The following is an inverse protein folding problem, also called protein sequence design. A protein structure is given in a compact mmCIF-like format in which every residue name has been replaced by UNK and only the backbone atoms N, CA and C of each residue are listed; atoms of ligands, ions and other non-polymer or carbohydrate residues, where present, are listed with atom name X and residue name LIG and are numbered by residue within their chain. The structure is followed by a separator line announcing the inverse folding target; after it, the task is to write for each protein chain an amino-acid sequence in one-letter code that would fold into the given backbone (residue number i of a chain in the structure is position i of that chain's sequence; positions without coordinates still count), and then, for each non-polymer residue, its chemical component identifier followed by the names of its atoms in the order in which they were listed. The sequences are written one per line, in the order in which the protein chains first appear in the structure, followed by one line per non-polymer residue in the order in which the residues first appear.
data_IF_345157049871
#
_entry.id   IF_345157049871
#
_cell.length_a   1.000
_cell.length_b   1.000
_cell.length_c   1.000
_cell.angle_alpha   90.00
_cell.angle_beta   90.00
_cell.angle_gamma   90.00
#
_symmetry.space_group_name_H-M   'P 1'
#
loop_
_entity.id
_entity.type
_entity.pdbx_description
1 polymer ?
#
# COMPACT_ATOMS: atom_id res chain seq x y z
N UNK A 1 -35.35 -22.76 10.33
CA UNK A 1 -35.05 -21.67 10.98
C UNK A 1 -35.32 -20.61 10.50
N UNK A 2 -36.14 -19.71 10.78
CA UNK A 2 -36.69 -18.53 10.41
C UNK A 2 -35.45 -17.24 10.99
N UNK A 3 -34.71 -16.94 9.46
CA UNK A 3 -33.73 -15.84 9.78
C UNK A 3 -34.79 -14.83 9.22
N UNK A 4 -35.13 -13.98 10.81
CA UNK A 4 -35.57 -12.87 11.30
C UNK A 4 -34.64 -11.94 10.49
N UNK A 5 -35.12 -10.82 9.66
CA UNK A 5 -34.34 -9.96 8.73
C UNK A 5 -34.00 -9.12 9.94
N UNK A 6 -32.88 -8.05 10.21
CA UNK A 6 -32.29 -7.58 11.20
C UNK A 6 -33.17 -6.23 11.11
N UNK A 7 -33.46 -5.51 12.42
CA UNK A 7 -34.49 -4.31 12.16
C UNK A 7 -33.79 -3.10 11.65
N UNK A 8 -34.65 -2.65 12.05
CA UNK A 8 -33.70 -0.97 11.34
C UNK A 8 -32.42 -0.59 11.67
N UNK A 9 -33.08 -0.90 13.11
CA UNK A 9 -32.25 -0.44 14.46
C UNK A 9 -31.06 -0.68 14.61
N UNK A 10 -31.18 -2.01 14.10
CA UNK A 10 -29.78 -3.28 14.54
C UNK A 10 -28.86 -2.91 12.97
N UNK A 11 -29.98 -2.25 11.44
CA UNK A 11 -29.03 -2.28 11.01
C UNK A 11 -28.16 -1.07 10.87
N UNK A 12 -28.72 0.23 11.64
CA UNK A 12 -28.27 1.22 11.69
C UNK A 12 -27.03 1.05 12.48
N UNK A 13 -27.08 0.49 13.69
CA UNK A 13 -26.19 0.54 14.71
C UNK A 13 -24.73 -0.58 14.06
N UNK A 14 -24.73 -1.37 13.49
CA UNK A 14 -24.07 -2.58 12.70
C UNK A 14 -23.43 -1.42 11.66
N UNK A 15 -24.14 -0.97 10.89
CA UNK A 15 -23.69 -0.14 9.39
C UNK A 15 -23.06 1.28 9.83
N UNK A 16 -23.61 1.85 10.53
CA UNK A 16 -23.50 3.24 11.21
C UNK A 16 -22.30 3.39 12.33
N UNK A 17 -23.05 3.22 13.49
CA UNK A 17 -23.07 3.75 14.96
C UNK A 17 -21.63 3.03 15.38
N UNK A 18 -21.49 1.63 14.58
CA UNK A 18 -20.58 0.52 15.37
C UNK A 18 -19.16 0.92 14.58
N UNK A 19 -19.13 0.95 13.16
CA UNK A 19 -17.89 2.00 12.55
C UNK A 19 -17.50 2.70 13.05
N UNK A 20 -18.22 3.99 13.29
CA UNK A 20 -17.53 5.09 14.18
C UNK A 20 -17.26 5.11 15.56
N UNK A 21 -18.14 3.97 16.41
CA UNK A 21 -17.71 4.15 17.89
C UNK A 21 -16.22 3.46 17.85
N UNK A 22 -16.03 2.24 17.10
CA UNK A 22 -15.20 1.03 17.06
C UNK A 22 -13.80 1.80 16.47
N UNK A 23 -14.20 2.44 14.94
CA UNK A 23 -13.49 3.11 14.61
C UNK A 23 -12.23 4.77 15.45
N UNK A 24 -12.85 5.43 15.96
CA UNK A 24 -12.41 6.02 16.78
C UNK A 24 -11.57 5.49 18.38
N UNK A 25 -12.30 4.44 19.11
CA UNK A 25 -11.53 3.85 19.90
C UNK A 25 -10.43 3.47 18.92
N UNK A 26 -10.37 3.05 18.13
CA UNK A 26 -8.95 2.16 17.21
C UNK A 26 -8.02 3.34 16.81
N UNK A 27 -8.47 4.28 16.55
CA UNK A 27 -7.52 5.60 16.19
C UNK A 27 -6.84 5.87 17.13
N UNK A 28 -7.74 6.40 18.14
CA UNK A 28 -6.81 6.55 19.69
C UNK A 28 -5.71 5.80 20.24
N UNK A 29 -6.10 4.37 19.82
CA UNK A 29 -5.28 3.37 20.22
C UNK A 29 -4.02 3.22 19.70
N UNK A 30 -4.12 3.36 18.45
CA UNK A 30 -3.13 3.23 17.28
C UNK A 30 -2.07 4.96 17.29
N UNK A 31 -2.93 5.87 17.89
CA UNK A 31 -2.27 7.25 18.14
C UNK A 31 -1.16 6.71 19.06
N UNK A 32 -1.58 6.16 20.51
CA UNK A 32 -1.39 5.94 21.83
C UNK A 32 -0.01 5.15 21.54
N UNK A 33 -0.05 3.82 20.94
CA UNK A 33 1.03 2.65 20.26
C UNK A 33 2.05 3.22 19.77
N UNK A 34 1.79 4.29 18.73
CA UNK A 34 2.69 4.90 17.66
C UNK A 34 3.93 5.88 18.34
N UNK A 35 3.10 6.44 19.25
CA UNK A 35 3.61 7.38 20.50
C UNK A 35 4.67 6.71 21.44
N UNK A 36 3.72 5.52 22.12
CA UNK A 36 4.83 4.30 22.64
C UNK A 36 6.04 3.91 21.52
N UNK A 37 6.07 3.41 20.77
CA UNK A 37 6.68 3.23 19.89
C UNK A 37 7.85 3.83 19.34
N UNK A 38 7.61 5.58 19.48
CA UNK A 38 8.52 6.58 19.15
C UNK A 38 9.66 6.93 20.59
N UNK A 39 8.44 6.58 21.70
CA UNK A 39 9.53 6.36 23.07
C UNK A 39 10.48 5.73 23.18
N UNK A 40 9.88 4.60 22.68
CA UNK A 40 10.89 2.89 22.59
C UNK A 40 12.43 3.07 22.01
N UNK A 41 12.25 3.66 20.92
CA UNK A 41 13.24 4.39 19.57
C UNK A 41 14.24 5.30 20.37
N UNK A 42 13.27 6.03 21.10
CA UNK A 42 14.38 7.05 21.89
C UNK A 42 15.14 6.37 22.79
N UNK A 43 14.74 5.52 23.89
CA UNK A 43 15.26 5.57 24.75
C UNK A 43 16.02 4.49 24.75
N UNK A 44 15.56 3.49 23.73
CA UNK A 44 16.54 2.41 23.36
C UNK A 44 16.87 2.26 21.99
N UNK A 45 18.26 3.12 21.73
CA UNK A 45 19.01 3.09 20.16
C UNK A 45 19.35 1.74 19.43
N UNK A 46 18.82 1.41 18.95
CA UNK A 46 18.91 0.09 17.89
C UNK A 46 17.61 -1.13 18.15
N UNK A 47 16.74 -0.71 19.43
CA UNK A 47 15.69 -1.66 19.30
C UNK A 47 14.68 -2.23 18.18
N UNK A 48 14.64 -3.68 17.86
CA UNK A 48 13.91 -3.83 16.97
C UNK A 48 12.37 -3.74 17.26
N UNK A 49 11.33 -2.96 16.48
CA UNK A 49 9.95 -3.14 16.94
C UNK A 49 9.31 -4.46 16.27
N UNK A 50 8.34 -4.98 16.35
CA UNK A 50 7.50 -5.61 16.07
C UNK A 50 6.79 -5.27 14.98
N UNK A 51 6.11 -5.79 13.72
CA UNK A 51 5.45 -5.67 12.71
C UNK A 51 4.19 -4.71 13.11
N UNK A 52 4.17 -4.64 13.75
CA UNK A 52 2.43 -4.12 14.74
C UNK A 52 3.16 -2.68 14.88
N UNK A 53 4.00 -2.54 15.74
CA UNK A 53 4.98 -1.60 16.40
C UNK A 53 5.24 -0.90 15.22
N UNK A 54 5.69 -1.18 14.09
CA UNK A 54 6.38 -0.52 12.85
C UNK A 54 5.34 0.19 12.06
N UNK A 55 4.45 -0.73 12.00
CA UNK A 55 2.87 -0.23 11.23
C UNK A 55 2.52 0.82 11.74
N UNK A 56 1.62 0.42 13.16
CA UNK A 56 1.14 1.76 13.69
C UNK A 56 2.14 3.20 14.09
N UNK A 57 3.49 3.08 14.16
CA UNK A 57 4.71 4.12 14.00
C UNK A 57 4.31 5.21 12.61
N UNK A 58 4.28 3.65 11.12
CA UNK A 58 4.27 4.74 10.38
C UNK A 58 2.87 5.28 9.67
N UNK A 59 1.77 4.68 10.35
CA UNK A 59 0.14 4.76 9.78
C UNK A 59 -0.53 5.45 10.58
N UNK A 60 -0.15 5.74 11.60
CA UNK A 60 -0.68 6.40 12.74
C UNK A 60 -0.85 8.00 12.34
N UNK A 61 0.36 8.61 12.05
CA UNK A 61 0.52 9.82 11.62
C UNK A 61 -0.52 10.29 10.27
N UNK A 62 0.09 9.40 9.74
CA UNK A 62 -1.57 9.67 8.19
C UNK A 62 -2.38 9.67 8.39
N UNK A 63 -2.97 8.39 8.90
CA UNK A 63 -4.41 8.57 9.37
C UNK A 63 -4.78 9.87 10.38
N UNK A 64 -4.45 10.23 11.19
CA UNK A 64 -4.43 11.80 12.09
C UNK A 64 -4.91 12.91 11.43
N UNK A 65 -3.82 12.88 10.59
CA UNK A 65 -3.76 14.05 9.20
C UNK A 65 -4.94 14.02 8.36
N UNK A 66 -5.23 12.36 8.01
CA UNK A 66 -6.65 12.54 7.13
C UNK A 66 -7.68 12.83 7.53
N UNK A 67 -7.77 12.77 9.21
CA UNK A 67 -8.64 12.69 9.75
C UNK A 67 -8.95 13.98 10.04
N UNK A 68 -7.91 14.73 10.21
CA UNK A 68 -8.15 16.18 10.25
C UNK A 68 -9.03 17.53 9.87
N UNK A 69 -9.52 17.45 8.54
CA UNK A 69 -10.42 18.21 7.86
C UNK A 69 -11.91 17.78 8.51
N UNK A 70 -12.53 16.50 8.86
CA UNK A 70 -13.22 16.32 9.26
C UNK A 70 -13.29 17.02 10.57
N UNK A 71 -12.42 17.11 11.67
CA UNK A 71 -12.65 17.48 13.13
C UNK A 71 -12.05 18.96 12.88
N UNK A 72 -11.47 19.44 12.30
CA UNK A 72 -11.84 21.01 11.97
C UNK A 72 -13.46 21.66 11.21
N UNK A 73 -13.97 20.48 10.85
CA UNK A 73 -15.49 21.15 10.27
C UNK A 73 -16.54 20.95 11.83
N UNK A 74 -16.29 19.54 12.33
CA UNK A 74 -16.66 20.10 13.58
C UNK A 74 -16.88 20.97 14.62
N UNK A 75 -15.65 21.85 14.18
CA UNK A 75 -15.30 22.97 15.29
C UNK A 75 -16.07 24.37 14.58
N UNK A 76 -15.98 24.45 13.46
CA UNK A 76 -17.23 25.48 12.90
C UNK A 76 -18.44 25.23 12.72
N UNK A 77 -19.32 26.17 13.62
CA UNK A 77 -20.71 25.79 13.68
C UNK A 77 -21.63 25.33 12.29
N UNK A 78 -22.63 24.75 11.65
CA UNK A 78 -23.09 25.02 10.81
C UNK A 78 -22.51 23.57 9.86
N UNK A 79 -21.23 24.05 9.50
CA UNK A 79 -20.62 23.14 8.91
C UNK A 79 -20.50 21.42 9.49
N UNK A 80 -20.02 21.59 10.85
CA UNK A 80 -20.23 19.99 11.63
C UNK A 80 -21.57 19.65 11.63
N UNK A 81 -22.90 19.86 11.36
CA UNK A 81 -23.72 19.18 10.86
C UNK A 81 -23.78 18.13 9.89
N UNK A 82 -22.98 18.69 8.43
CA UNK A 82 -23.05 18.39 7.61
C UNK A 82 -21.41 17.19 7.47
N UNK A 83 -21.01 17.29 8.82
CA UNK A 83 -19.85 15.93 8.43
C UNK A 83 -20.11 14.77 8.85
N UNK A 84 -20.79 14.00 9.65
CA UNK A 84 -21.82 13.26 9.53
C UNK A 84 -22.20 12.55 8.53
N UNK A 85 -22.90 13.47 7.29
CA UNK A 85 -23.48 13.32 6.18
C UNK A 85 -22.12 12.99 5.47
N UNK A 86 -21.21 13.85 5.42
CA UNK A 86 -20.14 13.51 4.18
C UNK A 86 -19.61 12.56 4.86
N UNK A 87 -19.10 12.03 6.18
CA UNK A 87 -18.65 10.69 6.72
C UNK A 87 -19.30 9.29 6.04
N UNK A 88 -20.83 9.75 6.20
CA UNK A 88 -21.55 8.65 5.64
C UNK A 88 -21.66 8.35 4.33
N UNK A 89 -21.57 9.52 3.30
CA UNK A 89 -21.97 9.33 1.60
C UNK A 89 -20.34 8.98 1.06
N UNK A 90 -19.39 9.60 1.77
CA UNK A 90 -18.41 9.85 1.08
C UNK A 90 -16.51 9.08 2.70
N UNK A 91 -17.24 8.23 2.36
CA UNK A 91 -16.47 7.51 3.42
C UNK A 91 -15.13 7.39 3.21
N UNK A 92 -14.69 7.06 1.94
CA UNK A 92 -13.03 6.68 1.50
C UNK A 92 -12.11 8.34 1.56
N UNK A 93 -13.08 9.23 1.61
CA UNK A 93 -12.42 10.47 0.80
C UNK A 93 -12.32 11.23 2.55
N UNK A 94 -13.51 11.02 3.50
CA UNK A 94 -13.67 11.92 4.49
C UNK A 94 -12.77 11.27 5.60
N UNK A 95 -12.89 9.30 5.80
CA UNK A 95 -12.64 9.27 6.94
C UNK A 95 -11.29 8.40 7.15
N UNK A 96 -10.92 7.92 7.83
CA UNK A 96 -9.25 6.87 8.67
C UNK A 96 -10.02 6.24 7.95
N UNK A 97 -9.05 4.84 7.71
CA UNK A 97 -9.72 3.58 7.24
C UNK A 97 -10.27 2.71 8.93
N UNK A 98 -9.34 3.10 9.53
CA UNK A 98 -10.47 2.43 10.95
C UNK A 98 -11.51 2.88 11.06
N UNK A 99 -12.25 3.88 10.27
CA UNK A 99 -14.15 3.83 10.40
C UNK A 99 -14.49 2.94 9.33
N UNK A 100 -14.15 2.76 8.85
CA UNK A 100 -14.63 1.66 7.54
C UNK A 100 -14.90 0.11 7.58
N UNK A 101 -15.83 -0.04 7.36
CA UNK A 101 -16.66 -1.73 7.28
C UNK A 101 -15.49 -2.84 6.57
N UNK A 102 -15.74 -3.50 6.96
CA UNK A 102 -13.88 -5.21 6.69
C UNK A 102 -14.71 -4.67 4.67
N UNK A 103 -16.05 -4.52 4.29
CA UNK A 103 -15.89 -4.79 3.32
C UNK A 103 -16.01 -3.39 2.12
N UNK A 104 -16.16 -2.21 2.59
CA UNK A 104 -15.57 -1.59 2.49
C UNK A 104 -13.96 -0.98 2.47
N UNK A 105 -13.40 -1.71 3.24
CA UNK A 105 -11.96 -1.87 3.40
C UNK A 105 -11.24 -2.19 2.09
N UNK A 106 -11.85 -3.79 1.72
CA UNK A 106 -11.70 -4.41 0.46
C UNK A 106 -11.82 -3.48 -0.67
N UNK A 107 -12.74 -2.93 -0.88
CA UNK A 107 -13.13 -2.35 -2.04
C UNK A 107 -12.57 -1.16 -2.52
N UNK A 108 -11.94 -0.48 -1.00
CA UNK A 108 -11.71 0.89 -1.29
C UNK A 108 -9.77 0.88 -1.18
N UNK A 109 -9.39 -0.37 -1.02
CA UNK A 109 -7.95 -0.54 -1.30
C UNK A 109 -7.76 -1.64 -3.00
N UNK A 110 -8.69 -2.46 -3.10
CA UNK A 110 -8.96 -2.50 -4.20
C UNK A 110 -8.88 -1.69 -5.27
N UNK A 111 -9.77 -0.73 -4.95
CA UNK A 111 -9.83 0.60 -6.20
C UNK A 111 -8.39 1.47 -6.04
N UNK A 112 -7.64 1.43 -4.89
CA UNK A 112 -6.38 2.02 -4.66
C UNK A 112 -5.01 1.42 -5.38
N UNK A 113 -5.61 -0.03 -5.60
CA UNK A 113 -4.45 -0.45 -6.37
C UNK A 113 -4.92 -0.64 -7.52
N UNK A 114 -6.22 -0.60 -8.16
CA UNK A 114 -6.67 -0.28 -9.46
C UNK A 114 -6.35 1.01 -10.51
N UNK A 115 -6.02 2.23 -8.99
CA UNK A 115 -5.50 3.28 -9.47
C UNK A 115 -3.72 3.46 -9.71
N UNK A 116 -3.46 2.68 -9.22
CA UNK A 116 -1.73 1.92 -8.88
C UNK A 116 -1.52 1.52 -10.42
N UNK A 117 -2.49 0.18 -10.79
CA UNK A 117 -2.17 -0.07 -11.70
C UNK A 117 -2.45 0.50 -12.97
N UNK A 118 -3.50 1.96 -13.53
CA UNK A 118 -3.40 2.19 -14.34
C UNK A 118 -2.35 3.01 -15.00
N UNK A 119 -1.36 3.20 -13.81
CA UNK A 119 -0.10 3.34 -14.59
C UNK A 119 1.28 2.58 -14.58
N UNK A 120 0.61 1.34 -15.05
CA UNK A 120 1.97 0.71 -15.16
C UNK A 120 2.19 -0.26 -16.06
N UNK A 121 1.24 0.34 -17.31
CA UNK A 121 1.59 0.28 -18.49
C UNK A 121 2.36 1.84 -18.93
N UNK A 122 2.11 2.74 -18.20
CA UNK A 122 3.17 3.64 -19.10
C UNK A 122 4.31 3.82 -18.32
N UNK A 123 4.60 3.31 -17.35
CA UNK A 123 5.98 2.72 -16.13
C UNK A 123 6.69 1.70 -17.10
N UNK A 124 6.29 1.00 -17.66
CA UNK A 124 6.76 -0.47 -17.89
C UNK A 124 7.20 0.12 -19.75
N UNK A 125 6.70 0.61 -20.21
CA UNK A 125 7.46 1.40 -21.29
C UNK A 125 8.83 2.20 -20.46
N UNK A 126 8.64 2.97 -19.99
CA UNK A 126 9.53 3.79 -19.37
C UNK A 126 10.84 3.23 -19.50
N UNK A 127 10.82 1.94 -18.62
CA UNK A 127 11.90 1.27 -18.04
C UNK A 127 12.38 0.53 -19.32
N UNK A 128 11.61 0.12 -19.97
CA UNK A 128 11.87 -0.12 -20.92
C UNK A 128 12.96 0.76 -21.95
N UNK A 129 12.78 1.65 -22.02
CA UNK A 129 13.76 2.92 -22.67
C UNK A 129 14.93 2.94 -22.37
N UNK A 130 15.27 2.39 -20.70
CA UNK A 130 16.35 2.79 -20.06
C UNK A 130 17.34 1.87 -20.62
N UNK A 131 17.10 0.60 -20.78
CA UNK A 131 17.94 -0.46 -21.49
C UNK A 131 17.21 -1.25 -22.72
N UNK A 132 17.45 -0.73 -24.00
CA UNK A 132 16.62 -1.30 -24.96
C UNK A 132 17.40 -2.56 -25.65
N UNK A 133 18.44 -2.80 -25.31
CA UNK A 133 19.29 -3.97 -25.33
C UNK A 133 18.45 -5.44 -24.56
N UNK A 134 17.80 -4.81 -23.52
CA UNK A 134 17.52 -6.03 -22.28
C UNK A 134 16.04 -6.52 -23.05
N UNK A 135 15.95 -7.92 -23.57
CA UNK A 135 14.81 -8.37 -23.58
C UNK A 135 13.56 -8.83 -22.64
N UNK A 136 14.28 -8.42 -21.66
CA UNK A 136 13.00 -8.74 -20.43
C UNK A 136 12.19 -7.50 -20.03
N UNK A 137 12.93 -6.37 -20.12
CA UNK A 137 12.78 -5.03 -19.40
C UNK A 137 11.12 -4.78 -20.74
N UNK A 138 12.03 -4.84 -22.36
CA UNK A 138 10.97 -5.12 -23.56
C UNK A 138 9.44 -5.89 -23.37
N UNK A 139 10.12 -7.10 -23.38
CA UNK A 139 8.91 -8.03 -23.05
C UNK A 139 8.22 -8.00 -21.89
N UNK A 140 8.61 -7.68 -20.80
CA UNK A 140 7.31 -6.57 -19.57
C UNK A 140 6.73 -5.74 -20.55
N UNK A 141 7.29 -4.55 -20.98
CA UNK A 141 6.46 -3.52 -21.80
C UNK A 141 5.73 -3.72 -22.45
N UNK A 142 5.95 -5.36 -23.64
CA UNK A 142 5.34 -5.50 -24.46
C UNK A 142 3.82 -6.45 -23.84
N UNK A 143 4.01 -6.87 -22.92
CA UNK A 143 2.55 -7.51 -22.39
C UNK A 143 1.58 -6.51 -21.57
N UNK A 144 1.73 -5.31 -21.33
CA UNK A 144 0.74 -4.30 -21.49
C UNK A 144 0.03 -3.91 -22.70
N UNK A 145 0.55 -4.60 -24.07
CA UNK A 145 -0.04 -4.22 -25.48
C UNK A 145 -0.56 -5.26 -25.95
N UNK A 146 -0.42 -6.59 -25.51
CA UNK A 146 -0.98 -7.88 -26.30
C UNK A 146 -2.34 -8.04 -25.09
N UNK A 147 -3.51 -8.46 -26.30
CA UNK A 147 -5.08 -8.69 -26.11
C UNK A 147 -4.64 -9.51 -24.49
N UNK A 148 -4.21 -10.34 -24.68
CA UNK A 148 -4.13 -11.25 -23.33
C UNK A 148 -2.82 -10.69 -22.37
N UNK A 149 -3.30 -9.95 -21.52
CA UNK A 149 -2.91 -9.13 -20.50
C UNK A 149 -2.05 -9.75 -19.29
N UNK A 150 -2.58 -11.10 -18.74
CA UNK A 150 -1.89 -11.61 -17.85
C UNK A 150 -1.28 -13.13 -17.96
N UNK A 151 -1.44 -13.62 -19.10
CA UNK A 151 -0.28 -14.68 -19.60
C UNK A 151 1.05 -14.73 -19.60
N UNK A 152 1.33 -13.70 -19.97
CA UNK A 152 3.04 -13.06 -20.64
C UNK A 152 3.81 -11.84 -19.52
N UNK A 153 3.26 -11.77 -18.21
CA UNK A 153 4.02 -11.42 -17.01
C UNK A 153 4.78 -12.11 -16.25
N UNK A 154 5.78 -12.22 -16.00
CA UNK A 154 7.27 -12.93 -14.85
C UNK A 154 6.68 -13.26 -13.97
N UNK A 155 7.33 -14.29 -13.46
CA UNK A 155 7.74 -14.99 -12.32
C UNK A 155 8.47 -14.28 -11.30
N UNK A 156 7.46 -13.58 -10.10
CA UNK A 156 8.31 -12.80 -9.03
C UNK A 156 9.80 -13.07 -9.23
N UNK A 157 10.13 -14.60 -9.05
CA UNK A 157 11.59 -15.37 -8.28
C UNK A 157 12.87 -14.73 -9.40
N UNK A 158 11.95 -14.62 -10.65
CA UNK A 158 13.36 -14.19 -11.29
C UNK A 158 13.64 -12.86 -11.75
N UNK A 159 13.07 -11.72 -10.28
CA UNK A 159 13.31 -10.41 -10.67
C UNK A 159 14.45 -10.33 -10.09
N UNK A 160 15.01 -10.96 -9.04
CA UNK A 160 16.65 -10.65 -8.07
C UNK A 160 17.53 -10.80 -9.06
N UNK A 161 17.77 -11.20 -10.40
CA UNK A 161 18.74 -11.99 -10.81
C UNK A 161 19.21 -10.24 -12.07
N UNK A 162 17.88 -8.72 -11.61
CA UNK A 162 17.80 -8.16 -12.33
C UNK A 162 18.74 -7.16 -11.71
N UNK A 163 19.01 -7.22 -10.40
CA UNK A 163 19.55 -6.43 -9.13
C UNK A 163 20.37 -5.68 -9.54
N UNK A 164 21.32 -5.18 -10.34
CA UNK A 164 22.33 -4.60 -10.72
C UNK A 164 21.64 -3.77 -11.66
N UNK A 165 20.71 -4.02 -12.87
CA UNK A 165 20.08 -3.20 -14.01
C UNK A 165 19.39 -2.06 -12.83
N UNK A 166 19.02 -2.44 -11.79
CA UNK A 166 18.19 -1.45 -10.96
C UNK A 166 19.11 -0.78 -10.43
N UNK A 167 19.99 -1.04 -9.66
CA UNK A 167 21.23 -0.90 -8.61
C UNK A 167 21.86 0.59 -9.74
N UNK A 168 21.90 0.42 -11.05
CA UNK A 168 22.25 1.61 -11.46
C UNK A 168 21.60 1.51 -12.82
N UNK A 169 21.93 1.46 -14.26
CA UNK A 169 20.50 1.93 -14.70
C UNK A 169 19.71 2.16 -15.17
N UNK A 170 18.86 1.72 -14.35
CA UNK A 170 17.67 1.98 -13.74
C UNK A 170 17.34 2.53 -12.22
N UNK A 171 18.30 2.93 -11.64
CA UNK A 171 18.58 3.43 -10.47
C UNK A 171 17.45 4.72 -10.55
N UNK A 172 17.09 4.88 -9.56
CA UNK A 172 16.04 5.54 -8.87
C UNK A 172 16.63 7.57 -9.39
N UNK A 173 17.87 7.60 -9.59
CA UNK A 173 18.86 8.88 -9.15
C UNK A 173 19.03 9.35 -10.86
N UNK A 174 18.92 8.03 -11.38
CA UNK A 174 19.38 8.02 -13.19
C UNK A 174 18.01 8.17 -13.93
N UNK A 175 16.71 8.03 -13.23
CA UNK A 175 15.20 7.64 -14.00
C UNK A 175 14.99 9.61 -14.04
N UNK A 176 14.27 9.29 -15.25
CA UNK A 176 13.54 10.64 -15.89
C UNK A 176 12.84 10.96 -14.97
N UNK A 177 12.45 12.39 -15.00
CA UNK A 177 11.56 13.26 -14.19
C UNK A 177 10.33 12.57 -14.15
N UNK A 178 9.33 12.35 -15.06
CA UNK A 178 8.54 12.10 -15.92
C UNK A 178 7.95 10.54 -15.32
N UNK A 179 9.37 9.57 -15.41
CA UNK A 179 8.99 8.61 -14.56
C UNK A 179 8.73 8.43 -13.32
N UNK A 180 9.66 8.81 -12.47
CA UNK A 180 9.72 9.43 -10.79
C UNK A 180 8.27 9.65 -10.67
N UNK A 181 7.43 10.40 -11.65
CA UNK A 181 6.34 11.39 -11.06
C UNK A 181 5.31 10.01 -11.31
N UNK A 182 5.52 9.60 -12.45
CA UNK A 182 4.34 8.04 -12.46
C UNK A 182 5.07 7.06 -11.44
N UNK A 183 5.79 6.92 -11.15
CA UNK A 183 6.61 5.98 -9.92
C UNK A 183 5.92 6.27 -8.37
N UNK A 184 5.48 7.36 -8.35
CA UNK A 184 4.92 8.24 -7.20
C UNK A 184 4.06 8.08 -6.92
N UNK A 185 2.95 8.29 -8.39
CA UNK A 185 1.82 8.01 -8.23
C UNK A 185 1.36 6.61 -7.91
N UNK A 186 2.06 5.09 -8.71
CA UNK A 186 1.71 4.39 -8.60
C UNK A 186 2.22 3.30 -7.62
N UNK A 187 3.09 3.68 -6.26
CA UNK A 187 3.66 3.36 -5.05
C UNK A 187 2.83 4.17 -4.17
N UNK A 188 2.34 5.45 -4.02
CA UNK A 188 1.95 5.81 -2.57
C UNK A 188 0.57 6.26 -2.77
N UNK A 189 -0.30 5.75 -1.26
CA UNK A 189 -1.75 5.76 -0.90
C UNK A 189 -1.65 7.17 -0.07
N UNK A 190 -0.83 7.96 -0.56
CA UNK A 190 -1.01 9.47 0.31
C UNK A 190 -2.00 10.38 -0.59
N UNK A 191 -3.30 10.81 -0.15
CA UNK A 191 -4.33 11.41 -0.96
C UNK A 191 -3.69 12.81 -1.69
N UNK A 192 -2.21 13.50 -1.15
CA UNK A 192 -1.41 14.10 -1.89
C UNK A 192 -1.13 13.88 -2.76
N UNK A 193 -0.70 13.04 -3.42
CA UNK A 193 0.05 12.03 -4.48
C UNK A 193 0.26 13.03 -5.32
N UNK A 194 -0.78 13.76 -5.70
CA UNK A 194 -0.62 14.67 -7.13
C UNK A 194 -0.25 16.12 -6.88
N UNK A 195 0.05 16.21 -5.70
CA UNK A 195 0.86 17.53 -5.23
C UNK A 195 2.15 17.39 -5.16
N UNK A 196 2.60 16.28 -4.77
CA UNK A 196 3.90 15.58 -4.31
C UNK A 196 4.82 15.48 -5.86
N UNK A 197 3.99 15.34 -6.94
CA UNK A 197 4.64 14.99 -8.50
C UNK A 197 5.33 16.69 -8.88
N UNK A 198 4.89 17.65 -8.55
CA UNK A 198 5.44 18.97 -8.54
C UNK A 198 6.91 19.49 -8.02
N UNK A 199 6.99 18.54 -6.82
CA UNK A 199 8.28 18.71 -5.78
C UNK A 199 9.42 18.32 -6.82
N UNK A 200 10.99 18.82 -6.81
CA UNK A 200 11.86 18.74 -7.27
C UNK A 200 12.35 16.89 -7.58
N UNK A 201 13.10 16.96 -8.29
CA UNK A 201 13.59 15.35 -8.80
C UNK A 201 14.59 15.10 -7.08
N UNK A 202 15.09 15.64 -7.33
CA UNK A 202 15.80 14.80 -5.61
C UNK A 202 15.40 14.57 -4.41
N UNK A 203 13.78 15.17 -4.37
CA UNK A 203 12.15 14.83 -3.48
C UNK A 203 11.64 13.50 -3.79
N UNK A 204 11.56 13.50 -4.85
CA UNK A 204 11.06 12.21 -5.49
C UNK A 204 11.38 11.07 -5.02
N UNK A 205 12.85 11.41 -5.62
CA UNK A 205 13.73 10.34 -5.26
C UNK A 205 13.83 9.98 -3.89
N UNK A 206 14.24 10.61 -2.89
CA UNK A 206 14.21 10.56 -1.46
C UNK A 206 12.78 10.16 -0.57
N UNK A 207 11.40 9.99 -1.73
CA UNK A 207 10.42 9.74 -1.02
C UNK A 207 10.60 8.25 -1.85
N UNK A 208 10.89 7.98 -3.21
CA UNK A 208 10.96 6.52 -3.36
C UNK A 208 11.38 5.64 -2.74
N UNK A 209 12.65 6.04 -2.26
CA UNK A 209 13.47 5.74 -1.35
C UNK A 209 13.33 4.78 -0.08
N UNK A 210 12.81 6.24 0.85
CA UNK A 210 12.01 5.97 1.52
C UNK A 210 10.96 4.89 1.74
N UNK A 211 10.37 5.33 0.88
CA UNK A 211 8.98 3.81 0.58
C UNK A 211 9.37 2.68 0.36
N UNK A 212 10.68 2.42 -0.42
CA UNK A 212 11.11 1.08 -0.52
C UNK A 212 11.80 0.83 0.28
N UNK A 213 12.38 1.52 1.41
CA UNK A 213 12.94 1.21 2.91
C UNK A 213 11.83 0.43 3.96
N UNK A 214 10.34 1.48 3.94
CA UNK A 214 9.12 1.18 4.48
C UNK A 214 8.76 -0.61 4.04
N UNK A 215 9.05 -0.64 2.34
CA UNK A 215 8.25 -2.21 2.31
C UNK A 215 8.99 -3.29 2.89
N UNK A 216 11.06 -3.03 2.18
CA UNK A 216 12.03 -3.79 3.08
C UNK A 216 11.61 -4.16 4.45
N UNK A 217 11.50 -3.42 4.82
CA UNK A 217 11.15 -3.20 6.64
C UNK A 217 10.19 -4.40 6.92
N UNK A 218 8.89 -4.15 6.25
CA UNK A 218 7.91 -4.90 6.26
C UNK A 218 8.39 -6.22 5.89
N UNK A 219 8.77 -6.58 4.62
CA UNK A 219 9.40 -7.77 4.25
C UNK A 219 9.70 -8.85 5.00
N UNK A 220 11.14 -8.14 5.49
CA UNK A 220 12.14 -8.36 6.47
C UNK A 220 10.88 -9.73 7.70
N UNK A 221 10.26 -8.50 7.97
CA UNK A 221 9.38 -8.96 9.24
C UNK A 221 8.16 -9.83 8.58
N UNK A 222 7.47 -9.75 8.03
CA UNK A 222 6.97 -11.46 7.07
C UNK A 222 7.24 -12.42 6.76
N UNK A 223 8.97 -12.24 6.45
CA UNK A 223 9.91 -13.40 5.93
C UNK A 223 10.05 -14.44 7.59
N UNK A 224 9.37 -13.69 8.91
CA UNK A 224 9.87 -14.89 9.86
C UNK A 224 8.69 -16.04 9.65
N UNK A 225 9.09 -17.03 10.28
CA UNK A 225 8.07 -18.20 9.83
C UNK A 225 7.18 -18.26 10.31
N UNK A 226 5.84 -18.64 9.72
CA UNK A 226 4.84 -18.36 9.88
C UNK A 226 3.44 -17.06 10.34
N UNK A 227 4.64 -15.73 9.69
CA UNK A 227 4.29 -14.47 10.13
C UNK A 227 3.16 -13.99 8.71
N UNK A 228 3.19 -14.70 7.85
CA UNK A 228 1.88 -14.52 6.68
C UNK A 228 0.89 -14.98 7.12
N UNK A 229 0.89 -16.81 7.88
CA UNK A 229 -0.28 -17.25 7.85
C UNK A 229 -1.12 -16.15 9.23
N UNK A 230 -0.43 -15.97 9.93
CA UNK A 230 -1.51 -14.91 11.04
C UNK A 230 -2.21 -13.95 11.28
N UNK A 231 -1.74 -13.07 9.91
CA UNK A 231 -2.23 -11.98 9.21
C UNK A 231 -4.08 -12.01 9.31
N UNK A 232 -4.26 -11.11 9.37
CA UNK A 232 -5.74 -10.79 9.38
C UNK A 232 -6.27 -10.60 7.87
N UNK A 233 -7.59 -10.94 7.81
CA UNK A 233 -7.81 -10.37 5.78
C UNK A 233 -7.72 -9.35 5.79
N UNK A 234 -7.79 -7.69 6.64
CA UNK A 234 -7.59 -6.93 6.68
C UNK A 234 -5.56 -6.30 6.67
N UNK A 235 -5.37 -7.33 7.01
CA UNK A 235 -3.77 -7.09 7.12
C UNK A 235 -3.24 -6.98 5.63
N UNK A 236 -3.59 -8.57 5.08
CA UNK A 236 -3.54 -9.32 3.70
C UNK A 236 -3.93 -8.43 2.70
N UNK A 237 -5.01 -7.69 2.61
CA UNK A 237 -5.33 -6.69 1.95
C UNK A 237 -4.32 -5.26 2.21
N UNK A 238 -4.33 -5.06 3.15
CA UNK A 238 -3.08 -4.04 3.45
C UNK A 238 -1.77 -4.25 2.81
N UNK A 239 -1.15 -5.56 3.06
CA UNK A 239 0.00 -5.95 2.79
C UNK A 239 0.11 -5.85 1.29
N UNK A 240 -0.87 -6.25 0.50
CA UNK A 240 -0.88 -6.28 -0.82
C UNK A 240 -1.22 -5.20 -1.58
N UNK A 241 -1.90 -4.19 -1.00
CA UNK A 241 -1.76 -2.62 -1.69
C UNK A 241 -0.89 -1.56 -1.72
N UNK A 242 -0.09 -1.90 -0.23
CA UNK A 242 1.08 -1.29 0.04
C UNK A 242 2.31 -1.41 -0.72
N UNK A 243 2.24 -2.68 -1.28
CA UNK A 243 2.98 -3.27 -2.41
C UNK A 243 2.94 -2.76 -4.02
N UNK A 244 1.07 -2.62 -3.99
CA UNK A 244 0.47 -2.85 -4.98
C UNK A 244 0.16 -4.26 -6.03
N UNK A 245 -0.15 -4.89 -5.43
CA UNK A 245 0.14 -6.23 -5.91
C UNK A 245 -1.56 -6.52 -6.47
N UNK A 246 -1.56 -6.43 -7.68
CA UNK A 246 -2.57 -6.74 -8.68
C UNK A 246 -3.27 -8.03 -8.11
N UNK A 247 -4.65 -8.52 -7.40
CA UNK A 247 -4.97 -9.65 -7.27
C UNK A 247 -6.03 -10.15 -7.94
N UNK A 248 -6.88 -10.72 -8.17
CA UNK A 248 -7.51 -11.46 -8.62
C UNK A 248 -9.16 -11.08 -8.05
N UNK A 249 -9.05 -11.44 -6.38
CA UNK A 249 -10.71 -10.68 -5.30
C UNK A 249 -9.55 -10.25 -4.15
N UNK A 250 -9.66 -9.02 -3.70
CA UNK A 250 -9.67 -8.37 -2.30
C UNK A 250 -10.52 -8.94 -1.32
N UNK A 251 -11.42 -9.53 -1.58
CA UNK A 251 -12.40 -10.04 -0.72
C UNK A 251 -11.69 -11.66 -0.54
N UNK A 252 -10.69 -12.28 -1.34
CA UNK A 252 -10.50 -13.65 -1.39
C UNK A 252 -8.96 -13.79 -0.78
N UNK A 253 -8.81 -13.77 0.90
CA UNK A 253 -8.43 -14.05 1.84
C UNK A 253 -6.75 -14.92 1.39
N UNK A 254 -7.06 -16.38 0.43
CA UNK A 254 -6.27 -16.98 0.03
C UNK A 254 -5.56 -16.46 -1.09
N UNK A 255 -6.06 -15.63 -1.90
CA UNK A 255 -5.39 -14.49 -3.11
C UNK A 255 -4.80 -13.95 -2.62
N UNK A 256 -4.92 -13.03 -1.35
CA UNK A 256 -4.14 -11.75 -1.23
C UNK A 256 -2.55 -12.71 -0.69
N UNK A 257 -3.24 -13.94 0.28
CA UNK A 257 -1.87 -14.38 0.73
C UNK A 257 -0.90 -14.99 -0.42
N UNK A 258 -1.67 -15.53 -1.05
CA UNK A 258 -0.72 -16.74 -2.63
C UNK A 258 0.27 -15.10 -3.13
N UNK A 259 -0.46 -13.71 -3.65
CA UNK A 259 0.18 -12.74 -4.27
C UNK A 259 1.12 -12.40 -2.99
N UNK A 260 0.99 -12.55 -2.11
CA UNK A 260 1.92 -11.76 -0.40
C UNK A 260 3.43 -12.67 -0.78
N UNK A 261 3.09 -13.97 -0.84
CA UNK A 261 4.10 -15.30 -0.75
C UNK A 261 4.81 -14.90 -1.93
N UNK A 262 4.09 -14.86 -3.08
CA UNK A 262 4.63 -14.75 -4.27
C UNK A 262 5.70 -13.60 -4.49
N UNK A 263 5.20 -12.03 -3.32
CA UNK A 263 6.14 -11.40 -3.54
C UNK A 263 7.22 -11.88 -2.70
N UNK A 264 6.91 -12.32 -1.36
CA UNK A 264 8.51 -12.64 -0.45
C UNK A 264 9.07 -13.43 -0.64
N UNK A 265 8.92 -14.87 -2.32
CA UNK A 265 9.23 -15.34 -2.44
C UNK A 265 10.93 -14.84 -3.92
N UNK A 266 10.72 -13.20 -3.85
CA UNK A 266 11.83 -12.30 -4.42
C UNK A 266 12.98 -12.38 -3.23
N UNK A 267 12.91 -13.15 -1.70
CA UNK A 267 13.81 -12.84 -1.29
C UNK A 267 14.20 -14.29 -0.38
N UNK A 268 15.27 -13.91 -0.30
CA UNK A 268 16.48 -15.69 -0.08
C UNK A 268 15.43 -15.57 1.67
N UNK A 269 15.01 -16.56 2.26
CA UNK A 269 14.63 -16.57 3.65
C UNK A 269 15.11 -16.86 4.53
N UNK A 270 16.75 -17.22 4.40
CA UNK A 270 17.36 -17.38 4.84
C UNK A 270 18.80 -16.47 5.37
N UNK A 271 18.51 -15.54 4.33
CA UNK A 271 19.74 -14.15 4.33
C UNK A 271 18.91 -12.99 3.28
N UNK A 272 17.58 -12.61 4.37
CA UNK A 272 16.90 -11.44 3.38
C UNK A 272 17.92 -10.45 3.14
N UNK A 273 18.04 -9.96 1.60
CA UNK A 273 19.19 -9.01 2.13
C UNK A 273 18.06 -8.20 1.02
N UNK A 274 18.20 -6.48 1.44
CA UNK A 274 17.23 -5.73 0.90
C UNK A 274 17.69 -5.44 -0.55
N UNK A 275 16.23 -5.35 -1.70
CA UNK A 275 16.75 -5.32 -3.18
C UNK A 275 17.07 -3.91 -3.38
N UNK A 276 17.35 -3.58 -4.51
CA UNK A 276 17.99 -1.95 -4.82
C UNK A 276 16.56 -1.08 -4.86
N UNK A 277 16.03 -0.13 -4.40
CA UNK A 277 14.89 0.72 -3.99
C UNK A 277 13.60 0.59 -5.06
N UNK A 278 15.19 0.92 -6.68
CA UNK A 278 14.40 0.80 -7.86
C UNK A 278 13.51 -0.75 -8.24
N UNK A 279 13.99 -1.40 -8.00
CA UNK A 279 14.06 -3.03 -8.00
C UNK A 279 12.14 -3.43 -7.39
N UNK A 280 12.38 -3.20 -6.35
CA UNK A 280 11.82 -3.46 -5.39
C UNK A 280 9.81 -2.61 -5.62
N UNK A 281 10.47 -1.29 -6.34
CA UNK A 281 8.78 -0.31 -6.82
C UNK A 281 8.53 -0.71 -8.16
N UNK A 282 9.31 -1.39 -9.07
CA UNK A 282 8.89 -1.98 -10.29
C UNK A 282 8.33 -3.33 -10.03
N UNK A 283 8.86 -4.13 -9.68
CA UNK A 283 8.37 -5.59 -8.88
C UNK A 283 7.04 -5.46 -9.19
N UNK A 284 5.97 -5.24 -9.14
CA UNK A 284 4.48 -4.89 -9.09
C UNK A 284 4.21 -4.62 -10.52
N UNK A 285 4.79 -4.24 -10.99
CA UNK A 285 5.17 -3.67 -12.39
C UNK A 285 5.51 -4.53 -13.63
N UNK A 286 6.50 -5.33 -13.31
CA UNK A 286 7.15 -6.16 -14.36
C UNK A 286 6.49 -7.85 -13.75
N UNK A 287 5.92 -8.10 -12.81
CA UNK A 287 5.30 -9.72 -12.28
C UNK A 287 4.35 -9.75 -12.56
N UNK A 288 3.87 -10.88 -12.40
CA UNK A 288 2.38 -11.18 -12.17
C UNK A 288 2.41 -11.65 -10.87
N UNK A 289 0.99 -11.54 -10.34
CA UNK A 289 1.16 -12.12 -8.84
C UNK A 289 -0.54 -12.92 -8.97
N UNK A 290 -1.05 -13.82 -7.98
CA UNK A 290 -1.73 -14.90 -7.85
C UNK A 290 -2.83 -14.62 -7.08
#
# INVERSE_FOLDING_TARGET
MSTESPSAFQRLKKNVLDPFTLGAKELVRENREAWASRAKLQTTPGVVLTRREMFVLRQAPRDLLKSLPLLIAFAVPIAGYLAPVMGYFYPKWTLPWQFWTPTQKAQFFEEDVRQKESFYKDISQLVASVDTTNTFLRDAAASYTKVCYNEDKMDPKTLPAFRDLFASPAALSALSTPHLKLLVQATSASPFVKVITYLPKTHLVQRLEKRAGEITVDDHLLLQPGAVDVLSSAELVFACEERGLVVASYNDEDACRAALNEWLSMYNAKQPVAHPPSLLLHAPILATFS
#
